data_IF_767660988122
#
_entry.id   IF_767660988122
#
_cell.length_a   1.000
_cell.length_b   1.000
_cell.length_c   1.000
_cell.angle_alpha   90.00
_cell.angle_beta   90.00
_cell.angle_gamma   90.00
#
_symmetry.space_group_name_H-M   'P 1'
#
loop_
_entity.id
_entity.type
_entity.pdbx_description
1 polymer ?
#
# COMPACT_ATOMS: atom_id res chain seq x y z
N UNK A 1 -11.46 -20.86 2.92
CA UNK A 1 -10.70 -20.39 4.02
C UNK A 1 -9.08 -19.74 3.68
N UNK A 2 -8.35 -20.60 2.80
CA UNK A 2 -7.15 -19.90 2.61
C UNK A 2 -6.85 -18.51 1.70
N UNK A 3 -8.22 -18.78 0.75
CA UNK A 3 -7.98 -17.06 0.11
C UNK A 3 -8.43 -15.71 0.79
N UNK A 4 -9.62 -16.09 1.61
CA UNK A 4 -10.38 -14.96 2.49
C UNK A 4 -9.01 -14.79 3.19
N UNK A 5 -8.08 -15.01 4.43
CA UNK A 5 -7.06 -15.00 4.74
C UNK A 5 -5.70 -14.12 3.79
N UNK A 6 -5.43 -14.90 2.66
CA UNK A 6 -4.75 -14.05 1.95
C UNK A 6 -5.37 -12.74 1.80
N UNK A 7 -6.64 -12.26 1.01
CA UNK A 7 -7.33 -11.19 0.73
C UNK A 7 -7.25 -10.55 1.73
N UNK A 8 -7.51 -11.25 2.94
CA UNK A 8 -7.30 -9.83 3.94
C UNK A 8 -5.64 -9.23 4.49
N UNK A 9 -5.06 -10.19 4.57
CA UNK A 9 -3.43 -10.07 5.02
C UNK A 9 -2.84 -8.69 4.00
N UNK A 10 -3.39 -8.93 2.26
CA UNK A 10 -2.77 -8.07 1.50
C UNK A 10 -3.73 -6.86 1.57
N UNK A 11 -5.13 -6.55 2.05
CA UNK A 11 -5.87 -5.55 1.80
C UNK A 11 -5.30 -5.00 3.19
N UNK A 12 -4.71 -5.34 4.07
CA UNK A 12 -4.23 -5.02 5.57
C UNK A 12 -2.98 -4.20 5.51
N UNK A 13 -2.12 -5.52 4.93
CA UNK A 13 -0.83 -4.82 4.25
C UNK A 13 -0.76 -3.26 3.72
N UNK A 14 -1.74 -3.40 2.26
CA UNK A 14 -1.62 -2.16 1.89
C UNK A 14 -2.20 -1.21 1.87
N UNK A 15 -3.58 -0.98 3.29
CA UNK A 15 -3.66 -0.19 4.32
C UNK A 15 -2.77 0.30 4.83
N UNK A 16 -1.75 -0.63 5.51
CA UNK A 16 -0.83 0.05 6.69
C UNK A 16 0.16 0.69 5.41
N UNK A 17 0.79 0.03 4.38
CA UNK A 17 1.94 0.70 3.65
C UNK A 17 1.13 2.06 3.23
N UNK A 18 -0.59 2.37 2.97
CA UNK A 18 -0.68 3.80 2.72
C UNK A 18 -0.85 5.04 3.97
N UNK A 19 -0.59 4.16 5.03
CA UNK A 19 -0.72 4.90 6.01
C UNK A 19 0.65 5.54 6.79
N UNK A 20 1.67 4.20 6.44
CA UNK A 20 3.10 4.57 7.01
C UNK A 20 3.19 5.55 6.38
N UNK A 21 3.15 5.90 4.61
CA UNK A 21 3.81 6.71 3.58
C UNK A 21 3.15 8.20 3.95
N UNK A 22 2.05 7.57 4.05
CA UNK A 22 0.75 9.10 4.53
C UNK A 22 1.59 10.23 5.48
N UNK A 23 1.99 9.06 7.05
CA UNK A 23 2.43 9.93 8.00
C UNK A 23 4.24 10.18 7.97
N UNK A 24 4.98 9.52 6.70
CA UNK A 24 6.17 9.63 6.85
C UNK A 24 6.55 10.93 6.05
N UNK A 25 5.41 11.38 4.45
CA UNK A 25 5.13 12.44 3.96
C UNK A 25 4.88 13.76 5.04
N UNK A 26 4.35 13.32 5.84
CA UNK A 26 3.69 14.50 7.01
C UNK A 26 4.64 15.31 7.79
N UNK A 27 5.59 14.13 8.18
CA UNK A 27 6.37 14.52 9.35
C UNK A 27 7.96 15.01 8.73
N UNK A 28 8.37 14.64 7.04
CA UNK A 28 9.13 14.89 6.40
C UNK A 28 8.74 16.32 5.95
N UNK A 29 7.78 16.51 5.55
CA UNK A 29 6.95 18.60 5.75
C UNK A 29 7.24 18.99 7.22
N UNK A 30 7.98 18.38 8.08
CA UNK A 30 7.96 19.36 9.10
C UNK A 30 6.74 19.29 9.93
N UNK A 31 5.40 18.41 9.73
CA UNK A 31 3.70 18.52 9.90
C UNK A 31 4.27 17.57 11.23
N UNK A 32 2.84 17.18 11.72
CA UNK A 32 2.37 16.35 12.76
C UNK A 32 1.01 15.65 12.02
N UNK A 33 1.09 14.33 12.23
CA UNK A 33 0.24 13.14 11.46
C UNK A 33 -0.67 12.93 12.71
N UNK A 34 -1.91 12.83 12.39
CA UNK A 34 -3.00 12.06 13.02
C UNK A 34 -3.93 11.36 12.38
N UNK A 35 -4.88 10.14 13.15
CA UNK A 35 -5.81 9.69 12.14
C UNK A 35 -5.26 8.75 11.24
N UNK A 36 -4.12 8.43 11.48
CA UNK A 36 -3.30 7.20 10.84
C UNK A 36 -2.98 7.78 9.12
N UNK A 37 -2.72 8.67 9.34
CA UNK A 37 -2.14 9.76 8.27
C UNK A 37 -2.92 10.19 7.51
N UNK A 38 -4.14 10.34 8.04
CA UNK A 38 -5.20 11.24 7.06
C UNK A 38 -5.41 12.41 7.41
N UNK A 39 -4.73 13.00 8.41
CA UNK A 39 -4.57 13.77 8.73
C UNK A 39 -3.21 14.38 9.09
N UNK A 40 -2.69 15.57 8.22
CA UNK A 40 -1.67 16.54 8.90
C UNK A 40 -1.61 17.54 9.04
N UNK A 41 -1.28 17.86 9.77
CA UNK A 41 -1.28 19.54 10.69
C UNK A 41 0.48 20.09 10.62
N UNK A 42 0.37 21.58 10.32
CA UNK A 42 1.74 22.26 10.90
C UNK A 42 2.46 22.04 10.01
N UNK A 43 2.08 22.10 8.88
CA UNK A 43 2.79 21.89 7.01
C UNK A 43 2.07 23.42 6.35
N UNK A 44 2.98 24.07 5.49
CA UNK A 44 2.77 24.98 4.65
C UNK A 44 1.44 24.98 3.79
N UNK A 45 0.73 25.81 3.52
CA UNK A 45 -0.38 25.56 2.50
C UNK A 45 -0.37 25.11 1.16
N UNK A 46 0.95 24.38 0.33
CA UNK A 46 1.39 24.35 -0.38
C UNK A 46 1.54 22.60 -0.06
N UNK A 47 1.29 22.35 0.78
CA UNK A 47 1.67 20.53 1.01
C UNK A 47 0.22 20.33 0.58
N UNK A 48 0.66 19.36 -0.25
CA UNK A 48 -0.31 18.14 -0.71
C UNK A 48 -0.42 16.90 0.23
N UNK A 49 -1.05 16.70 1.00
CA UNK A 49 -1.08 15.28 1.40
C UNK A 49 -1.26 13.94 0.76
N UNK A 50 -0.16 13.23 1.23
CA UNK A 50 0.26 11.61 -0.10
C UNK A 50 -1.56 11.13 -0.51
N UNK A 51 -2.05 10.58 0.60
CA UNK A 51 -4.16 10.94 -0.09
C UNK A 51 -4.63 11.26 -0.62
N UNK A 52 -4.19 12.51 -0.82
CA UNK A 52 -4.89 13.45 -1.71
C UNK A 52 -3.53 13.61 -3.39
N UNK A 53 -2.65 13.57 -3.15
CA UNK A 53 -2.27 13.17 -4.33
C UNK A 53 -2.55 11.96 -5.01
N UNK A 54 -1.82 12.14 -6.66
CA UNK A 54 -2.19 10.94 -7.22
C UNK A 54 -1.63 9.43 -6.46
N UNK A 55 -1.94 9.24 -5.43
CA UNK A 55 -2.22 7.81 -4.38
C UNK A 55 -3.22 6.92 -5.59
N UNK A 56 -4.20 7.71 -6.44
CA UNK A 56 -4.98 6.29 -7.05
C UNK A 56 -4.06 5.78 -8.40
N UNK A 57 -3.29 6.54 -8.38
CA UNK A 57 -2.13 5.70 -9.95
C UNK A 57 -1.26 4.87 -9.15
N UNK A 58 -0.69 5.56 -7.92
CA UNK A 58 0.47 5.11 -7.43
C UNK A 58 0.07 3.72 -6.99
N UNK A 59 -1.02 3.65 -6.33
CA UNK A 59 -1.63 2.25 -5.93
C UNK A 59 -1.83 1.62 -6.88
N UNK A 60 -2.47 1.69 -7.62
CA UNK A 60 -2.51 0.97 -9.01
C UNK A 60 -1.30 0.79 -9.76
N UNK A 61 -0.28 1.11 -9.29
CA UNK A 61 1.04 0.91 -9.81
C UNK A 61 1.66 -0.25 -9.19
N UNK A 62 1.38 -0.37 -7.86
CA UNK A 62 1.74 -1.13 -6.96
C UNK A 62 1.25 -2.34 -6.64
N UNK A 63 -0.27 -2.56 -7.36
CA UNK A 63 -1.26 -4.22 -7.20
C UNK A 63 -0.82 -4.52 -8.67
N UNK A 64 -0.35 -3.92 -9.77
CA UNK A 64 0.16 -4.30 -10.82
C UNK A 64 1.56 -5.18 -11.07
N UNK A 65 2.48 -4.30 -10.27
CA UNK A 65 3.10 -4.64 -9.95
C UNK A 65 3.61 -6.25 -8.83
N UNK A 66 2.74 -5.74 -7.75
CA UNK A 66 2.18 -7.05 -6.79
C UNK A 66 1.93 -8.15 -7.53
N UNK A 67 1.10 -7.69 -8.92
CA UNK A 67 -0.02 -9.09 -9.22
C UNK A 67 1.33 -9.86 -10.67
N UNK A 68 1.66 -8.85 -11.36
CA UNK A 68 3.10 -9.18 -12.01
C UNK A 68 4.32 -10.16 -11.57
N UNK A 69 4.54 -9.84 -9.99
CA UNK A 69 5.64 -10.27 -8.78
C UNK A 69 5.29 -11.99 -8.74
N UNK A 70 3.42 -11.81 -8.40
CA UNK A 70 2.99 -13.16 -8.20
C UNK A 70 2.76 -14.12 -9.29
N UNK A 71 2.42 -13.57 -10.28
CA UNK A 71 2.21 -14.48 -11.75
C UNK A 71 4.15 -15.21 -12.24
N UNK A 72 4.95 -14.14 -12.22
CA UNK A 72 6.64 -14.46 -12.09
C UNK A 72 7.11 -15.53 -10.91
N UNK A 73 6.76 -15.72 -9.58
CA UNK A 73 7.15 -16.18 -8.85
C UNK A 73 5.90 -17.76 -9.03
N UNK A 74 4.82 -17.74 -9.27
CA UNK A 74 4.07 -19.12 -9.78
C UNK A 74 4.35 -19.50 -11.04
N UNK A 75 5.33 -19.10 -12.19
CA UNK A 75 5.47 -19.41 -13.24
C UNK A 75 7.14 -19.97 -12.79
N UNK A 76 7.64 -19.37 -12.22
CA UNK A 76 9.29 -19.84 -11.57
C UNK A 76 9.16 -21.40 -10.47
N UNK A 77 8.42 -21.06 -9.34
CA UNK A 77 7.78 -22.17 -9.23
C UNK A 77 7.24 -22.86 -8.78
N UNK A 78 6.63 -23.89 -9.72
CA UNK A 78 5.56 -24.43 -9.80
C UNK A 78 4.80 -25.18 -8.88
N UNK A 79 6.03 -25.94 -8.06
CA UNK A 79 5.73 -26.24 -6.73
C UNK A 79 5.32 -25.34 -5.69
N UNK A 80 5.28 -24.10 -5.80
CA UNK A 80 5.44 -23.61 -4.41
C UNK A 80 3.77 -23.55 -4.67
N UNK A 81 3.00 -24.13 -3.52
CA UNK A 81 2.24 -24.03 -3.18
C UNK A 81 1.91 -22.55 -2.73
N UNK A 82 1.86 -21.76 -3.36
CA UNK A 82 1.33 -20.09 -3.41
C UNK A 82 -0.31 -20.58 -3.33
N UNK A 83 -0.86 -19.42 -2.61
CA UNK A 83 -2.28 -19.51 -1.97
C UNK A 83 -3.41 -19.33 -3.55
N UNK A 84 -2.54 -19.42 -5.19
CA UNK A 84 -3.64 -19.31 -6.09
C UNK A 84 -2.98 -20.89 -7.04
N UNK A 85 -3.34 -21.38 -6.21
CA UNK A 85 -3.89 -22.66 -7.32
C UNK A 85 -5.15 -23.73 -6.91
N UNK A 86 -6.42 -23.50 -7.75
CA UNK A 86 -7.21 -24.36 -7.73
C UNK A 86 -6.41 -25.57 -8.49
#
# INVERSE_FOLDING_TARGET
MKKLICAIMFVGSAVALVTFFSVDSCLDAGGSSSKFGLVCTGVGSDFIPLYQRVAPLFWLSVFIFSSTVVFCVDKAMPNAKLCVKD
#
